data_IF_464039113631
#
_entry.id   IF_464039113631
#
_cell.length_a   1.000
_cell.length_b   1.000
_cell.length_c   1.000
_cell.angle_alpha   90.00
_cell.angle_beta   90.00
_cell.angle_gamma   90.00
#
_symmetry.space_group_name_H-M   'P 1'
#
loop_
_entity.id
_entity.type
_entity.pdbx_description
1 polymer ?
#
# COMPACT_ATOMS: atom_id res chain seq x y z
N UNK A 1 -2.28 13.90 7.68
CA UNK A 1 -3.49 13.61 7.20
C UNK A 1 -4.19 12.31 7.33
N UNK A 2 -3.17 11.26 6.63
CA UNK A 2 -3.63 9.87 6.43
C UNK A 2 -3.24 9.24 7.41
N UNK A 3 -2.26 9.53 8.41
CA UNK A 3 -2.51 8.91 9.48
C UNK A 3 -3.48 9.02 10.59
N UNK A 4 -4.39 10.01 10.56
CA UNK A 4 -5.43 10.48 11.42
C UNK A 4 -6.61 9.47 10.78
N UNK A 5 -6.91 9.51 9.46
CA UNK A 5 -7.80 8.90 8.76
C UNK A 5 -7.44 7.12 9.06
N UNK A 6 -6.27 6.64 9.89
CA UNK A 6 -5.96 5.18 9.94
C UNK A 6 -6.16 5.36 11.46
N UNK A 7 -7.35 6.34 12.45
CA UNK A 7 -7.35 6.52 13.90
C UNK A 7 -6.19 6.42 14.81
N UNK A 8 -4.72 6.80 14.22
CA UNK A 8 -3.40 7.65 14.54
C UNK A 8 -4.18 8.55 15.96
N UNK A 9 -3.22 8.74 16.86
CA UNK A 9 -3.93 10.34 17.96
C UNK A 9 -2.97 11.14 17.45
N UNK A 10 -3.39 12.19 16.62
CA UNK A 10 -2.54 13.27 15.81
C UNK A 10 -3.85 14.59 16.33
N UNK A 11 -2.71 15.19 16.79
CA UNK A 11 -3.10 16.60 17.57
C UNK A 11 -3.90 17.03 15.90
N UNK A 12 -5.39 18.04 16.32
CA UNK A 12 -5.71 18.51 14.78
C UNK A 12 -6.62 19.62 15.16
N UNK A 13 -7.16 20.39 14.26
CA UNK A 13 -8.51 21.08 14.13
C UNK A 13 -9.45 20.51 13.55
N UNK A 14 -10.67 20.63 13.56
CA UNK A 14 -11.82 20.27 13.23
C UNK A 14 -12.64 18.89 13.75
N UNK A 15 -13.51 18.22 13.21
CA UNK A 15 -13.75 16.94 13.35
C UNK A 15 -13.78 16.31 12.75
N UNK A 16 -13.29 14.67 12.63
CA UNK A 16 -13.49 13.65 12.17
C UNK A 16 -14.39 12.76 12.08
N UNK A 17 -15.32 12.66 11.35
CA UNK A 17 -16.06 11.20 11.79
C UNK A 17 -15.90 10.32 10.87
N UNK A 18 -15.73 8.91 11.73
CA UNK A 18 -15.14 7.84 10.79
C UNK A 18 -15.99 6.64 11.18
N UNK A 19 -17.08 6.42 9.51
CA UNK A 19 -18.13 5.33 10.00
C UNK A 19 -17.60 3.86 11.03
N UNK A 20 -18.50 3.32 11.61
CA UNK A 20 -18.21 2.32 11.96
C UNK A 20 -18.43 0.94 11.60
N UNK A 21 -17.27 0.40 11.44
CA UNK A 21 -17.54 -0.88 10.59
C UNK A 21 -15.94 -0.48 9.31
N UNK A 22 -15.74 0.29 9.12
CA UNK A 22 -14.91 0.63 8.20
C UNK A 22 -13.54 -0.06 7.98
N UNK A 23 -13.08 -1.26 6.98
CA UNK A 23 -12.05 -1.58 6.97
C UNK A 23 -11.27 -1.28 6.02
N UNK A 24 -10.16 -0.57 6.80
CA UNK A 24 -8.87 -0.20 6.05
C UNK A 24 -8.03 -1.04 5.93
N UNK A 25 -7.19 -0.81 4.62
CA UNK A 25 -6.14 -1.16 4.54
C UNK A 25 -4.50 -0.22 3.89
N UNK A 26 -4.28 -0.21 5.21
CA UNK A 26 -2.79 0.90 4.65
C UNK A 26 -1.37 0.18 4.45
N UNK A 27 -0.86 1.26 3.39
CA UNK A 27 0.16 1.23 2.85
C UNK A 27 0.92 2.28 3.53
N UNK A 28 2.10 2.43 4.75
CA UNK A 28 2.90 3.60 5.25
C UNK A 28 3.83 3.40 4.06
N UNK A 29 4.37 4.83 4.46
CA UNK A 29 5.64 5.28 3.68
C UNK A 29 6.84 4.40 4.71
N UNK A 30 6.88 4.59 6.05
CA UNK A 30 7.89 3.53 7.04
C UNK A 30 7.81 2.49 6.67
N UNK A 31 8.60 1.56 6.46
CA UNK A 31 8.65 0.20 6.15
C UNK A 31 9.49 -0.27 6.69
N UNK A 32 10.49 -0.03 8.03
CA UNK A 32 11.35 -0.16 8.97
C UNK A 32 10.89 -1.60 9.90
N UNK A 33 9.69 -2.27 9.70
CA UNK A 33 9.01 -2.58 10.76
C UNK A 33 8.83 -4.35 10.11
N UNK A 34 9.41 -4.00 9.18
CA UNK A 34 9.57 -5.30 7.99
C UNK A 34 10.67 -6.19 8.48
N UNK A 35 10.41 -7.32 9.21
CA UNK A 35 10.91 -8.15 9.44
C UNK A 35 10.40 -10.28 9.07
N UNK A 36 11.22 -11.28 9.27
CA UNK A 36 11.20 -12.32 9.74
C UNK A 36 10.23 -12.99 8.08
N UNK A 37 9.80 -14.09 7.69
CA UNK A 37 9.31 -14.64 6.57
C UNK A 37 8.08 -13.97 5.96
N UNK A 38 8.44 -13.77 4.80
CA UNK A 38 7.31 -13.67 3.96
C UNK A 38 5.72 -14.48 4.30
N UNK A 39 5.77 -15.58 4.51
CA UNK A 39 5.03 -16.38 4.96
C UNK A 39 4.44 -16.01 6.26
N UNK A 40 5.10 -15.55 6.85
CA UNK A 40 4.45 -16.00 8.46
C UNK A 40 4.22 -14.15 8.46
N UNK A 41 5.05 -13.36 7.46
CA UNK A 41 4.01 -11.61 7.73
C UNK A 41 2.40 -11.96 6.61
N UNK A 42 2.44 -12.82 6.18
CA UNK A 42 1.27 -13.33 5.12
C UNK A 42 -0.13 -13.86 6.59
N UNK A 43 0.55 -15.11 7.55
CA UNK A 43 -0.21 -15.58 8.61
C UNK A 43 -0.88 -14.12 9.44
N UNK A 44 0.30 -13.19 9.79
CA UNK A 44 -0.08 -12.10 10.89
C UNK A 44 -1.14 -11.70 10.01
N UNK A 45 -1.03 -11.47 8.80
CA UNK A 45 -1.94 -10.16 8.30
C UNK A 45 -3.10 -10.58 7.65
N UNK A 46 -3.45 -12.34 8.07
CA UNK A 46 -4.44 -13.03 7.92
C UNK A 46 -4.89 -12.91 6.44
N UNK A 47 -4.13 -13.09 5.53
CA UNK A 47 -4.11 -13.06 4.13
C UNK A 47 -4.15 -14.40 3.60
N UNK A 48 -4.52 -14.41 2.04
CA UNK A 48 -3.89 -16.03 1.68
C UNK A 48 -2.62 -15.77 1.13
N UNK A 49 -1.71 -16.90 1.85
CA UNK A 49 -0.32 -16.92 1.33
C UNK A 49 -0.23 -17.12 -0.25
N UNK A 50 -1.32 -17.99 -0.27
CA UNK A 50 -0.83 -18.65 -2.19
C UNK A 50 -1.31 -17.09 -3.45
N UNK A 51 -2.16 -16.03 -2.90
CA UNK A 51 -2.21 -14.98 -3.55
C UNK A 51 -1.48 -13.98 -3.38
N UNK A 52 -0.90 -13.97 -2.17
CA UNK A 52 0.41 -12.45 -1.60
C UNK A 52 1.31 -13.25 -2.85
N UNK A 53 1.78 -14.30 -2.77
CA UNK A 53 3.14 -14.87 -3.53
C UNK A 53 2.64 -14.75 -5.01
N UNK A 54 1.76 -14.70 -5.52
CA UNK A 54 0.97 -14.53 -6.57
C UNK A 54 1.09 -13.58 -7.31
N UNK A 55 0.55 -12.14 -6.69
CA UNK A 55 0.97 -10.67 -6.44
C UNK A 55 2.50 -10.03 -6.32
N UNK A 56 3.40 -10.19 -5.35
CA UNK A 56 4.63 -10.50 -5.27
C UNK A 56 5.11 -11.15 -6.48
N UNK A 57 4.84 -12.13 -7.34
CA UNK A 57 5.23 -12.47 -8.66
C UNK A 57 4.80 -11.46 -9.73
N UNK A 58 3.35 -11.09 -9.76
CA UNK A 58 3.25 -10.20 -10.97
C UNK A 58 3.95 -9.03 -10.79
N UNK A 59 4.67 -8.57 -9.64
CA UNK A 59 5.38 -7.45 -9.05
C UNK A 59 6.86 -7.41 -9.29
N UNK A 60 7.38 -8.17 -10.13
CA UNK A 60 8.82 -8.94 -10.44
C UNK A 60 9.34 -9.31 -9.09
N UNK A 61 8.79 -10.47 -7.54
CA UNK A 61 9.37 -10.93 -6.87
C UNK A 61 9.92 -12.04 -7.17
N UNK A 62 10.40 -12.13 -7.14
CA UNK A 62 11.78 -13.64 -7.56
C UNK A 62 11.78 -14.58 -6.74
N UNK A 63 11.91 -16.30 -7.23
CA UNK A 63 11.30 -17.05 -5.87
C UNK A 63 12.57 -17.45 -4.71
N UNK A 64 14.02 -16.60 -5.21
CA UNK A 64 14.91 -16.61 -4.19
C UNK A 64 14.29 -15.54 -3.18
N UNK A 65 13.89 -14.81 -3.61
CA UNK A 65 13.76 -13.76 -2.27
C UNK A 65 12.67 -14.15 -1.12
N UNK A 66 12.00 -15.04 -1.50
CA UNK A 66 11.04 -15.68 -0.66
C UNK A 66 11.84 -16.23 0.69
N UNK A 67 12.44 -17.08 0.25
CA UNK A 67 13.34 -17.65 1.43
C UNK A 67 14.11 -16.65 2.00
N UNK A 68 14.50 -15.21 2.14
CA UNK A 68 14.87 -14.50 2.92
C UNK A 68 13.93 -13.80 3.72
N UNK A 69 15.39 -13.26 4.84
CA UNK A 69 14.00 -12.16 5.60
C UNK A 69 14.19 -11.01 5.35
N UNK A 70 12.51 -10.57 5.55
CA UNK A 70 12.46 -9.26 5.12
C UNK A 70 13.18 -8.21 5.29
N UNK A 71 13.87 -8.15 6.73
CA UNK A 71 15.22 -7.29 7.16
C UNK A 71 16.02 -6.89 5.98
N UNK A 72 16.62 -7.81 5.41
CA UNK A 72 17.66 -8.12 4.58
C UNK A 72 17.07 -7.66 3.02
N UNK A 73 15.38 -6.82 2.62
CA UNK A 73 15.18 -6.50 1.69
C UNK A 73 15.29 -4.94 1.28
N UNK A 74 15.67 -4.94 0.00
CA UNK A 74 15.94 -3.34 -0.42
C UNK A 74 14.42 -2.97 -0.11
N UNK A 75 14.43 -1.27 -0.25
CA UNK A 75 13.12 -0.65 -0.36
C UNK A 75 11.80 -0.56 -0.92
N UNK A 76 12.47 -0.96 -2.66
CA UNK A 76 11.43 -1.19 -3.27
C UNK A 76 10.97 -2.58 -3.27
N UNK A 77 11.72 -4.38 -2.85
CA UNK A 77 11.09 -4.95 -2.36
C UNK A 77 10.15 -4.94 -0.64
N UNK A 78 10.38 -4.11 0.18
CA UNK A 78 9.85 -3.56 1.04
C UNK A 78 8.26 -3.44 0.35
N UNK A 79 8.42 -2.34 -0.19
CA UNK A 79 7.31 -1.69 -0.93
C UNK A 79 6.48 -2.65 -1.61
N UNK A 80 7.01 -3.50 -2.66
CA UNK A 80 6.36 -4.61 -2.81
C UNK A 80 5.20 -5.65 -1.91
N UNK A 81 6.02 -6.13 -1.15
CA UNK A 81 6.04 -6.66 0.18
C UNK A 81 4.29 -5.84 0.45
N UNK A 82 4.12 -4.53 1.15
CA UNK A 82 3.51 -4.03 1.75
C UNK A 82 2.38 -3.74 0.94
N UNK A 83 2.62 -3.54 -0.60
CA UNK A 83 1.59 -3.04 -1.24
C UNK A 83 0.67 -4.59 -1.86
N UNK A 84 1.67 -5.83 -2.37
CA UNK A 84 0.97 -7.23 -2.26
C UNK A 84 0.30 -7.56 -0.97
N UNK A 85 0.34 -7.33 0.12
CA UNK A 85 -0.50 -7.29 1.70
C UNK A 85 -1.61 -6.39 1.33
N UNK A 86 -2.09 -5.19 1.09
CA UNK A 86 -2.82 -4.52 0.73
C UNK A 86 -4.03 -4.89 -0.58
N UNK A 87 -3.70 -5.46 -1.16
CA UNK A 87 -4.16 -6.00 -2.53
C UNK A 87 -4.98 -7.11 -2.31
N UNK A 88 -4.25 -7.82 -1.32
CA UNK A 88 -4.73 -9.42 -0.93
C UNK A 88 -6.21 -8.97 0.45
N UNK A 89 -5.99 -8.00 1.43
CA UNK A 89 -6.76 -7.94 2.26
C UNK A 89 -8.02 -6.95 1.38
N UNK A 90 -9.19 -7.53 2.21
CA UNK A 90 -10.60 -6.94 1.87
C UNK A 90 -10.87 -5.68 2.46
N UNK A 91 -10.93 -4.90 2.26
CA UNK A 91 -10.72 -3.67 2.94
C UNK A 91 -12.42 -2.58 1.95
N UNK A 92 -12.63 -1.58 2.87
CA UNK A 92 -13.55 -1.34 2.08
C UNK A 92 -12.90 0.19 1.87
N UNK A 93 -12.12 0.97 2.22
CA UNK A 93 -11.13 1.34 2.03
C UNK A 93 -9.23 1.36 2.06
N UNK A 94 -8.64 1.61 1.03
CA UNK A 94 -7.70 1.34 0.67
C UNK A 94 -6.78 3.00 0.89
N UNK A 95 -5.93 3.11 1.53
CA UNK A 95 -5.28 4.32 1.79
C UNK A 95 -3.80 3.78 1.73
N UNK A 96 -2.92 4.36 0.74
CA UNK A 96 -1.35 4.09 -0.03
C UNK A 96 -1.13 5.49 0.36
N UNK A 97 0.59 5.68 0.88
CA UNK A 97 1.32 6.45 1.49
C UNK A 97 2.70 6.61 0.62
N UNK A 98 2.82 7.32 -0.78
CA UNK A 98 3.78 7.72 -1.62
C UNK A 98 4.05 5.85 -2.33
N UNK A 99 2.78 5.51 -3.05
CA UNK A 99 2.76 4.10 -2.78
C UNK A 99 4.20 3.17 -4.56
N UNK A 100 4.37 4.45 -4.74
CA UNK A 100 4.98 4.23 -6.56
C UNK A 100 7.05 4.68 -5.68
N UNK A 101 7.15 4.74 -4.85
CA UNK A 101 8.73 5.31 -4.26
C UNK A 101 9.10 3.90 -4.06
N UNK A 102 10.45 3.58 -4.86
CA UNK A 102 11.43 2.98 -4.81
C UNK A 102 10.80 1.89 -5.87
N UNK A 103 9.36 1.76 -6.89
CA UNK A 103 9.17 0.98 -7.41
C UNK A 103 9.72 0.74 -8.85
N UNK A 104 9.81 -0.23 -9.41
CA UNK A 104 10.24 -0.08 -10.62
C UNK A 104 9.70 -0.18 -11.66
N UNK A 105 9.47 0.28 -12.93
CA UNK A 105 8.37 0.67 -13.78
C UNK A 105 7.74 -0.46 -14.47
N UNK A 106 7.87 -1.81 -13.97
CA UNK A 106 7.16 -2.92 -14.94
C UNK A 106 6.31 -3.05 -13.70
N UNK A 107 6.50 -3.30 -12.15
CA UNK A 107 5.85 -3.21 -11.38
C UNK A 107 4.84 -2.10 -10.69
N UNK A 108 5.37 -0.73 -11.47
CA UNK A 108 4.49 0.05 -11.41
C UNK A 108 3.50 -0.51 -13.03
N UNK A 109 3.72 -0.53 -13.61
CA UNK A 109 2.51 -0.82 -14.77
C UNK A 109 1.77 -2.01 -14.36
N UNK A 110 2.21 -3.32 -13.55
CA UNK A 110 1.05 -3.99 -13.25
C UNK A 110 0.02 -3.89 -12.14
N UNK A 111 0.75 -2.43 -11.15
CA UNK A 111 -0.17 -2.15 -10.16
C UNK A 111 -1.05 -0.95 -10.60
N UNK A 112 -0.96 -0.18 -11.30
CA UNK A 112 -1.69 0.40 -12.23
C UNK A 112 -3.09 0.10 -12.80
N UNK A 113 -2.32 -1.55 -13.57
CA UNK A 113 -3.05 -2.55 -14.17
C UNK A 113 -4.45 -2.85 -13.33
N UNK A 114 -3.86 -3.49 -11.88
CA UNK A 114 -4.56 -4.17 -11.10
C UNK A 114 -5.62 -3.09 -10.49
N UNK A 115 -5.16 -2.06 -10.22
CA UNK A 115 -6.10 -0.62 -9.60
C UNK A 115 -7.37 -0.35 -10.70
N UNK A 116 -7.15 -0.53 -12.27
CA UNK A 116 -7.83 0.32 -12.92
C UNK A 116 -8.18 -1.06 -13.24
N UNK A 117 -8.33 -2.25 -12.99
CA UNK A 117 -9.36 -3.55 -13.32
C UNK A 117 -10.34 -3.52 -12.05
N UNK A 118 -9.63 -3.99 -10.96
CA UNK A 118 -10.30 -3.81 -9.66
C UNK A 118 -11.04 -2.64 -9.16
N UNK A 119 -10.86 -1.50 -9.82
CA UNK A 119 -11.52 -0.09 -8.96
C UNK A 119 -11.91 0.06 -7.80
N UNK A 120 -10.60 -0.24 -6.88
CA UNK A 120 -10.99 -0.58 -5.22
C UNK A 120 -11.29 1.32 -4.57
N UNK A 121 -12.11 1.39 -3.82
CA UNK A 121 -12.40 2.84 -3.25
C UNK A 121 -10.85 2.82 -2.22
N UNK A 122 -10.11 4.23 -3.20
CA UNK A 122 -8.63 4.35 -2.53
C UNK A 122 -8.60 5.98 -2.17
N UNK A 123 -7.37 6.30 -1.47
CA UNK A 123 -6.86 7.43 -1.17
C UNK A 123 -5.64 6.99 -1.21
N UNK A 124 -5.35 7.92 -1.95
CA UNK A 124 -3.10 7.79 -1.79
C UNK A 124 -2.84 9.23 -2.07
N UNK A 125 -1.72 9.12 -1.51
CA UNK A 125 -0.99 10.85 -1.89
C UNK A 125 0.48 10.20 -2.59
N UNK A 126 0.40 10.56 -3.97
CA UNK A 126 1.47 10.92 -4.63
C UNK A 126 1.98 11.94 -5.58
N UNK A 127 2.74 11.92 -5.99
CA UNK A 127 4.17 13.37 -6.79
C UNK A 127 4.13 12.76 -7.92
N UNK A 128 3.88 11.76 -8.55
CA UNK A 128 3.73 11.43 -10.26
C UNK A 128 2.39 11.87 -10.75
N UNK A 129 2.66 12.38 -11.45
CA UNK A 129 1.13 13.18 -11.83
C UNK A 129 0.99 12.19 -13.62
N UNK A 130 1.83 11.68 -13.96
CA UNK A 130 1.14 10.31 -14.87
C UNK A 130 0.52 9.39 -14.21
N UNK A 131 0.56 8.69 -13.02
CA UNK A 131 0.17 7.81 -12.52
C UNK A 131 -1.37 8.39 -11.56
N UNK A 132 -1.01 10.09 -11.12
CA UNK A 132 -2.51 10.62 -10.49
C UNK A 132 -3.56 10.57 -11.80
N UNK A 133 -2.76 11.13 -13.06
CA UNK A 133 -3.96 11.93 -13.95
C UNK A 133 -4.06 10.14 -14.69
N UNK A 134 -4.08 8.99 -14.57
CA UNK A 134 -4.21 7.73 -15.42
C UNK A 134 -5.14 7.05 -13.91
N UNK A 135 -5.11 7.01 -13.08
CA UNK A 135 -5.82 6.46 -11.85
C UNK A 135 -6.89 7.08 -11.10
N UNK A 136 -6.40 8.60 -10.41
CA UNK A 136 -7.47 9.39 -9.73
C UNK A 136 -8.64 9.63 -10.79
N UNK A 137 -9.66 9.55 -10.06
CA UNK A 137 -10.88 10.04 -10.55
C UNK A 137 -11.33 11.67 -9.85
N UNK A 138 -10.31 11.78 -8.32
CA UNK A 138 -10.71 13.38 -7.88
C UNK A 138 -8.95 13.04 -7.15
N UNK A 139 -8.81 14.71 -7.58
CA UNK A 139 -7.05 15.07 -6.88
C UNK A 139 -7.97 16.38 -6.12
N UNK A 140 -7.43 16.23 -4.77
CA UNK A 140 -7.49 17.18 -3.75
C UNK A 140 -6.03 17.61 -3.51
N UNK A 141 -5.67 18.94 -3.94
CA UNK A 141 -4.44 19.79 -3.52
C UNK A 141 -4.95 20.23 -2.07
N UNK A 142 -3.56 19.63 -1.07
CA UNK A 142 -3.44 20.28 -0.05
C UNK A 142 -2.53 21.36 0.52
N UNK A 143 -2.64 22.67 0.29
CA UNK A 143 -1.67 23.80 0.63
C UNK A 143 -1.03 23.29 2.29
N UNK A 144 0.15 23.65 2.92
CA UNK A 144 0.29 24.23 4.23
C UNK A 144 0.37 25.39 3.62
N UNK A 145 -0.75 25.84 4.72
CA UNK A 145 0.09 27.47 4.95
C UNK A 145 0.92 26.95 5.92
N UNK A 146 1.45 27.91 5.50
CA UNK A 146 2.92 28.18 6.36
C UNK A 146 2.19 29.22 7.52
#
# INVERSE_FOLDING_TARGET
>A
MLKLLIGQPIAHTGTLEIGSRLTVSYVPQDMSFLSGSADDFAAESEIDITLFKTILRKLDFKRTQFTKDMSEFSMGQKKKVLLARSLCQRANLYIWDEPLNYIDVISRLQIETLILEYKPTMLFVEHDEAFVNDIATKVCRISLNQ
#
